data_IF_772578382889
#
_entry.id   IF_772578382889
#
_cell.length_a   1.000
_cell.length_b   1.000
_cell.length_c   1.000
_cell.angle_alpha   90.00
_cell.angle_beta   90.00
_cell.angle_gamma   90.00
#
_symmetry.space_group_name_H-M   'P 1'
#
loop_
_entity.id
_entity.type
_entity.pdbx_description
1 polymer ?
#
# COMPACT_ATOMS: atom_id res chain seq x y z
N UNK A 1 63.71 37.70 8.49
CA UNK A 1 63.76 36.94 9.58
C UNK A 1 62.09 36.29 9.73
N UNK A 2 62.05 35.27 10.10
CA UNK A 2 60.95 34.11 10.43
C UNK A 2 59.94 33.57 9.33
N UNK A 3 60.15 32.23 9.37
CA UNK A 3 59.86 31.50 8.54
C UNK A 3 58.43 30.71 9.52
N UNK A 4 57.02 30.65 9.31
CA UNK A 4 56.42 29.31 9.94
C UNK A 4 55.73 29.06 9.16
N UNK A 5 55.47 28.19 7.93
CA UNK A 5 55.25 26.41 8.03
C UNK A 5 54.09 25.77 8.38
N UNK A 6 53.25 25.81 7.73
CA UNK A 6 51.97 24.90 8.03
C UNK A 6 52.12 23.23 7.65
N UNK A 7 51.49 22.71 8.81
CA UNK A 7 51.07 21.70 9.42
C UNK A 7 50.48 20.75 8.30
N UNK A 8 50.61 19.39 7.56
CA UNK A 8 50.36 18.55 6.91
C UNK A 8 50.55 17.00 7.73
N UNK A 9 49.52 16.71 8.44
CA UNK A 9 49.73 15.60 8.97
C UNK A 9 48.02 15.24 9.64
N UNK A 10 47.36 14.78 8.80
CA UNK A 10 46.24 13.86 10.05
C UNK A 10 45.93 12.68 8.62
N UNK A 11 46.50 12.72 7.18
CA UNK A 11 45.46 11.87 6.53
C UNK A 11 46.24 10.83 6.11
N UNK A 12 47.22 9.99 7.28
CA UNK A 12 47.81 8.79 7.39
C UNK A 12 47.27 7.60 8.47
N UNK A 13 46.40 8.36 9.20
CA UNK A 13 45.84 7.24 10.48
C UNK A 13 44.74 6.71 10.18
N UNK A 14 43.77 7.86 8.76
CA UNK A 14 42.69 7.60 8.88
C UNK A 14 42.51 5.91 7.59
N UNK A 15 43.92 6.18 7.10
CA UNK A 15 44.09 5.04 5.96
C UNK A 15 44.75 3.27 5.91
N UNK A 16 44.77 3.56 7.52
CA UNK A 16 45.40 2.25 8.19
C UNK A 16 44.47 1.82 8.91
N UNK A 17 42.92 2.29 9.19
CA UNK A 17 42.08 2.00 9.99
C UNK A 17 40.98 1.67 8.64
N UNK A 18 40.56 1.69 7.80
CA UNK A 18 40.16 0.91 6.82
C UNK A 18 40.62 -0.02 5.88
N UNK A 19 41.59 -0.52 6.51
CA UNK A 19 42.68 -1.83 5.46
C UNK A 19 42.49 -2.86 7.03
N UNK A 20 41.68 -2.73 8.06
CA UNK A 20 42.08 -3.79 9.25
C UNK A 20 40.50 -4.13 9.23
N UNK A 21 39.32 -4.17 8.63
CA UNK A 21 38.01 -4.46 8.85
C UNK A 21 37.34 -5.25 7.31
N UNK A 22 38.38 -5.22 6.89
CA UNK A 22 38.04 -6.00 5.23
C UNK A 22 38.94 -7.66 5.40
N UNK A 23 39.15 -8.15 6.85
CA UNK A 23 39.55 -9.65 7.14
C UNK A 23 38.85 -10.17 8.61
N UNK A 24 37.89 -10.44 8.37
CA UNK A 24 37.18 -11.96 8.75
C UNK A 24 35.63 -11.76 8.91
N UNK A 25 35.27 -12.96 7.84
CA UNK A 25 34.28 -13.90 8.00
C UNK A 25 33.31 -14.43 7.37
N UNK A 26 34.31 -15.23 6.32
CA UNK A 26 33.16 -16.47 5.49
C UNK A 26 33.86 -17.98 5.43
N UNK A 27 33.04 -18.73 6.33
CA UNK A 27 32.59 -19.91 6.19
C UNK A 27 31.41 -20.69 6.96
N UNK A 28 30.51 -20.40 5.67
CA UNK A 28 29.09 -21.63 5.38
C UNK A 28 28.56 -22.32 6.23
N UNK A 29 27.19 -22.46 6.00
CA UNK A 29 26.64 -23.71 6.42
C UNK A 29 25.25 -23.61 5.24
N UNK A 30 24.94 -25.06 4.56
CA UNK A 30 24.29 -24.74 3.12
C UNK A 30 23.04 -25.55 3.29
N UNK A 31 22.00 -24.41 3.15
CA UNK A 31 20.84 -25.41 2.87
C UNK A 31 19.95 -24.92 1.53
N UNK A 32 20.02 -25.60 0.90
CA UNK A 32 19.20 -25.67 -0.21
C UNK A 32 17.75 -25.67 -0.16
N UNK A 33 16.69 -24.55 -0.62
CA UNK A 33 15.87 -24.47 -0.84
C UNK A 33 15.21 -23.85 -2.16
N UNK A 34 14.89 -24.40 -3.15
CA UNK A 34 14.56 -23.73 -4.59
C UNK A 34 13.27 -23.87 -4.99
N UNK A 35 12.68 -23.25 -5.36
CA UNK A 35 11.33 -22.77 -6.10
C UNK A 35 9.83 -23.55 -5.88
N UNK A 36 9.27 -22.95 -6.00
CA UNK A 36 7.96 -21.86 -7.53
C UNK A 36 6.82 -22.28 -6.90
N UNK A 37 6.30 -20.89 -7.51
CA UNK A 37 5.08 -20.36 -7.96
C UNK A 37 4.24 -21.60 -8.37
N UNK A 38 3.01 -22.49 -8.12
CA UNK A 38 2.23 -22.65 -8.76
C UNK A 38 1.19 -21.71 -9.89
N UNK A 39 1.55 -22.15 -11.52
CA UNK A 39 0.50 -21.69 -12.07
C UNK A 39 0.36 -23.06 -13.15
N UNK A 40 -1.14 -23.26 -13.78
CA UNK A 40 -1.29 -23.93 -14.74
C UNK A 40 -1.80 -25.43 -14.36
N UNK A 41 -2.70 -25.88 -14.50
CA UNK A 41 -3.54 -27.35 -14.14
C UNK A 41 -3.56 -27.42 -15.28
N UNK A 42 -3.39 -28.58 -16.33
CA UNK A 42 -3.43 -29.43 -17.46
C UNK A 42 -2.84 -30.38 -17.59
N UNK A 43 -3.43 -31.36 -17.82
CA UNK A 43 -2.94 -32.50 -18.44
C UNK A 43 -3.51 -33.82 -17.76
N UNK A 44 -4.74 -34.41 -17.78
CA UNK A 44 -5.27 -35.83 -17.99
C UNK A 44 -4.69 -36.94 -18.22
N UNK A 45 -4.44 -38.01 -17.67
CA UNK A 45 -4.48 -39.23 -18.07
C UNK A 45 -4.34 -40.75 -16.62
N UNK A 46 -5.50 -41.25 -17.15
CA UNK A 46 -6.24 -42.24 -16.38
C UNK A 46 -5.35 -43.83 -16.51
N UNK A 47 -5.24 -44.41 -15.37
CA UNK A 47 -5.61 -45.85 -15.58
C UNK A 47 -5.60 -46.36 -14.28
N UNK A 48 -6.20 -47.08 -13.70
CA UNK A 48 -6.80 -48.30 -13.08
C UNK A 48 -5.43 -49.16 -12.04
N UNK A 49 -6.11 -49.44 -11.09
CA UNK A 49 -6.35 -50.39 -10.74
C UNK A 49 -7.30 -50.67 -9.50
N UNK A 50 -7.85 -51.58 -9.08
CA UNK A 50 -9.22 -52.49 -8.87
C UNK A 50 -9.33 -53.22 -7.19
N UNK A 51 -10.25 -52.50 -6.39
CA UNK A 51 -10.79 -54.29 -5.80
C UNK A 51 -12.48 -54.08 -5.37
N UNK A 52 -12.62 -55.08 -5.49
CA UNK A 52 -14.52 -55.35 -5.24
C UNK A 52 -14.31 -55.49 -3.87
N UNK A 53 -15.61 -55.38 -3.26
CA UNK A 53 -16.63 -56.00 -2.64
C UNK A 53 -18.04 -55.71 -2.83
N UNK A 54 -18.84 -56.47 -3.06
CA UNK A 54 -20.33 -56.54 -3.15
C UNK A 54 -21.23 -56.01 -1.99
N UNK A 55 -22.07 -55.38 -1.59
CA UNK A 55 -23.61 -55.84 -1.45
C UNK A 55 -24.57 -54.57 -1.97
N UNK A 56 -25.57 -55.53 -2.55
CA UNK A 56 -27.10 -55.27 -2.99
C UNK A 56 -28.06 -54.88 -2.18
N UNK A 57 -28.51 -53.63 -2.79
CA UNK A 57 -30.60 -53.41 -1.98
C UNK A 57 -30.71 -52.03 -2.96
N UNK A 58 -31.91 -52.53 -3.17
CA UNK A 58 -32.78 -51.97 -4.53
C UNK A 58 -33.29 -50.54 -4.28
N UNK A 59 -33.36 -49.53 -5.35
CA UNK A 59 -34.28 -48.77 -5.78
C UNK A 59 -34.34 -47.55 -4.85
N UNK A 60 -33.65 -46.12 -5.72
CA UNK A 60 -34.67 -44.89 -5.49
C UNK A 60 -33.83 -44.24 -6.51
N UNK A 61 -34.43 -44.04 -7.69
CA UNK A 61 -34.21 -43.16 -8.77
C UNK A 61 -34.24 -41.87 -8.36
N UNK A 62 -34.19 -41.46 -7.76
CA UNK A 62 -33.90 -39.79 -7.34
C UNK A 62 -32.63 -39.13 -8.44
N UNK A 63 -32.73 -38.31 -9.60
CA UNK A 63 -31.68 -37.56 -10.55
C UNK A 63 -31.89 -36.48 -9.92
N UNK A 64 -30.44 -36.47 -9.33
CA UNK A 64 -29.83 -35.12 -8.72
C UNK A 64 -30.25 -33.86 -9.68
N UNK A 65 -31.22 -32.96 -9.15
CA UNK A 65 -31.75 -31.72 -9.82
C UNK A 65 -30.03 -31.05 -9.55
N UNK A 66 -29.24 -31.57 -10.66
CA UNK A 66 -28.15 -30.19 -10.45
C UNK A 66 -28.49 -29.02 -11.04
N UNK A 67 -29.27 -27.92 -10.62
CA UNK A 67 -29.58 -26.96 -10.86
C UNK A 67 -28.59 -26.26 -11.61
N UNK A 68 -28.68 -26.60 -12.80
CA UNK A 68 -27.00 -25.46 -14.03
C UNK A 68 -27.37 -24.31 -13.05
N UNK A 69 -26.99 -24.21 -11.71
CA UNK A 69 -26.57 -22.22 -11.64
C UNK A 69 -25.75 -21.79 -13.23
N UNK A 70 -26.78 -21.57 -13.94
CA UNK A 70 -25.77 -20.71 -14.94
C UNK A 70 -24.84 -19.86 -14.90
N UNK A 71 -23.89 -20.13 -15.36
CA UNK A 71 -22.72 -18.72 -14.92
C UNK A 71 -23.44 -17.79 -15.40
N UNK A 72 -24.02 -17.49 -16.55
CA UNK A 72 -24.97 -15.83 -16.35
C UNK A 72 -26.24 -15.30 -15.68
N UNK A 73 -26.47 -16.29 -14.02
CA UNK A 73 -26.84 -15.75 -13.15
C UNK A 73 -26.38 -15.59 -12.08
N UNK A 74 -24.76 -15.88 -11.71
CA UNK A 74 -23.95 -15.11 -11.03
C UNK A 74 -24.26 -13.11 -12.03
N UNK A 75 -25.19 -12.82 -11.14
CA UNK A 75 -25.67 -11.27 -11.24
C UNK A 75 -24.24 -10.34 -11.62
N UNK A 76 -23.94 -9.82 -11.98
CA UNK A 76 -22.95 -9.05 -12.21
C UNK A 76 -23.15 -7.93 -10.71
N UNK A 77 -22.56 -8.81 -9.76
CA UNK A 77 -22.76 -8.25 -8.31
C UNK A 77 -22.35 -6.81 -8.89
N UNK A 78 -22.83 -5.74 -8.70
CA UNK A 78 -22.75 -3.79 -8.71
C UNK A 78 -21.37 -3.52 -8.34
N UNK A 79 -19.98 -4.23 -9.05
CA UNK A 79 -18.88 -3.90 -8.34
C UNK A 79 -18.50 -2.45 -8.27
N UNK A 80 -19.07 -1.93 -9.05
CA UNK A 80 -19.23 -0.12 -9.52
C UNK A 80 -19.73 0.46 -8.22
N UNK A 81 -20.80 -0.16 -7.67
CA UNK A 81 -21.14 0.43 -6.21
C UNK A 81 -20.81 0.08 -5.38
N UNK A 82 -20.18 -1.75 -4.94
CA UNK A 82 -19.34 -1.56 -3.56
C UNK A 82 -18.35 -0.80 -3.78
N UNK A 83 -17.65 -0.56 -5.17
CA UNK A 83 -16.01 0.33 -5.10
C UNK A 83 -16.54 1.68 -4.95
N UNK A 84 -17.30 2.19 -5.45
CA UNK A 84 -18.28 3.36 -5.03
C UNK A 84 -18.57 4.05 -3.20
N UNK A 85 -18.23 2.67 -2.59
CA UNK A 85 -18.58 2.38 -1.55
C UNK A 85 -17.69 3.30 -0.69
N UNK A 86 -17.95 3.56 1.29
CA UNK A 86 -17.01 3.61 2.02
C UNK A 86 -15.66 2.70 2.14
N UNK A 87 -16.54 1.56 2.18
CA UNK A 87 -15.83 -0.28 2.28
C UNK A 87 -15.33 -0.65 1.45
N UNK A 88 -15.30 -0.08 -0.52
CA UNK A 88 -15.03 0.01 -1.39
C UNK A 88 -13.67 0.87 -1.48
N UNK A 89 -13.45 2.10 -0.65
CA UNK A 89 -12.67 3.30 -1.10
C UNK A 89 -11.51 2.78 0.08
N UNK A 90 -11.78 2.23 0.86
CA UNK A 90 -10.65 1.71 2.67
C UNK A 90 -10.04 0.57 1.66
N UNK A 91 -11.02 -0.70 0.71
CA UNK A 91 -10.61 -2.14 0.15
C UNK A 91 -9.64 -1.45 -1.01
N UNK A 92 -9.51 -0.52 -1.79
CA UNK A 92 -8.88 -0.35 -2.97
C UNK A 92 -7.78 0.31 -2.49
N UNK A 93 -7.51 1.25 -1.45
CA UNK A 93 -6.60 1.85 -0.53
C UNK A 93 -5.79 0.49 0.33
N UNK A 94 -6.32 -0.29 0.19
CA UNK A 94 -5.39 -1.70 1.13
C UNK A 94 -5.51 -1.48 2.77
N UNK A 95 -6.64 -0.59 3.22
CA UNK A 95 -6.75 -0.25 4.48
C UNK A 95 -7.88 -1.20 5.04
N UNK A 96 -7.68 -1.42 6.45
CA UNK A 96 -8.96 -1.98 6.83
C UNK A 96 -10.45 -0.55 6.64
N UNK A 97 -11.49 -1.18 6.93
CA UNK A 97 -11.99 -0.23 6.94
C UNK A 97 -12.74 0.41 8.54
N UNK A 98 -12.82 -0.34 9.24
CA UNK A 98 -13.85 -0.49 10.47
C UNK A 98 -12.32 0.27 11.52
N UNK A 99 -11.35 0.14 11.34
CA UNK A 99 -10.07 0.05 12.59
C UNK A 99 -9.01 1.02 11.70
N UNK A 100 -8.21 1.62 12.39
CA UNK A 100 -6.70 2.00 12.25
C UNK A 100 -6.07 1.08 12.03
N UNK A 101 -5.29 0.95 10.72
CA UNK A 101 -3.88 0.35 10.76
C UNK A 101 -2.71 0.85 11.91
N UNK A 102 -1.44 0.26 11.50
CA UNK A 102 -0.84 0.07 12.70
C UNK A 102 -0.12 1.64 12.16
N UNK A 103 0.14 1.95 11.11
CA UNK A 103 1.07 3.43 10.68
C UNK A 103 0.07 4.30 11.02
N UNK A 104 -1.61 4.43 10.73
CA UNK A 104 -2.49 5.45 11.34
C UNK A 104 -2.53 5.48 12.88
N UNK A 105 -2.07 4.36 13.51
CA UNK A 105 -2.37 4.75 15.21
C UNK A 105 -0.91 5.34 15.41
N UNK A 106 0.30 5.18 14.93
CA UNK A 106 1.74 6.10 15.21
C UNK A 106 1.14 7.17 14.61
N UNK A 107 0.65 7.59 13.71
CA UNK A 107 0.53 8.90 13.69
C UNK A 107 -0.22 10.01 13.87
N UNK A 108 -1.56 9.49 14.30
CA UNK A 108 -2.72 9.67 15.14
C UNK A 108 -2.43 9.18 16.70
N UNK A 109 -1.37 9.11 17.54
CA UNK A 109 -1.62 8.49 18.71
C UNK A 109 -2.31 9.60 19.76
N UNK A 110 -3.00 10.72 19.31
CA UNK A 110 -3.79 11.88 20.00
C UNK A 110 -5.34 11.13 20.05
N UNK A 111 -5.28 10.41 19.26
CA UNK A 111 -7.31 9.85 18.88
C UNK A 111 -7.58 8.55 20.12
N UNK A 112 -8.28 8.41 20.56
CA UNK A 112 -8.92 7.49 21.50
C UNK A 112 -10.33 7.55 21.38
N UNK A 113 -10.64 5.62 21.31
CA UNK A 113 -12.16 5.64 21.62
C UNK A 113 -12.87 6.42 20.54
N UNK A 114 -14.17 7.25 20.56
CA UNK A 114 -15.28 8.19 19.92
C UNK A 114 -14.22 8.93 18.39
N UNK A 115 -12.73 9.72 19.19
CA UNK A 115 -11.75 10.36 17.91
C UNK A 115 -11.50 9.47 16.76
N UNK A 116 -10.79 8.48 17.02
CA UNK A 116 -10.69 7.13 16.29
C UNK A 116 -11.48 6.96 15.63
N UNK A 117 -12.67 6.29 15.97
CA UNK A 117 -13.71 6.05 14.80
C UNK A 117 -14.02 7.38 13.74
N UNK A 118 -14.21 8.11 14.46
CA UNK A 118 -14.22 9.80 14.01
C UNK A 118 -13.26 9.70 13.10
N UNK A 119 -12.13 9.54 13.04
CA UNK A 119 -10.95 9.65 12.36
C UNK A 119 -11.49 8.47 10.84
N UNK A 120 -11.65 7.30 11.33
CA UNK A 120 -11.37 6.29 10.36
C UNK A 120 -12.58 6.77 9.23
N UNK A 121 -13.69 7.71 10.10
CA UNK A 121 -15.16 7.46 8.95
C UNK A 121 -14.62 9.00 7.83
N UNK A 122 -13.78 9.62 8.46
CA UNK A 122 -13.27 10.94 7.70
C UNK A 122 -12.31 10.36 6.58
N UNK A 123 -11.16 9.31 6.86
CA UNK A 123 -10.27 8.79 6.08
C UNK A 123 -10.94 8.21 5.18
N UNK A 124 -11.76 7.45 5.38
CA UNK A 124 -12.69 6.38 4.17
C UNK A 124 -13.38 7.62 3.13
N UNK A 125 -14.00 8.81 3.69
CA UNK A 125 -14.67 9.66 2.36
C UNK A 125 -13.93 10.77 2.05
N UNK A 126 -12.09 10.44 2.35
CA UNK A 126 -11.24 11.67 1.34
C UNK A 126 -10.85 10.57 0.61
N UNK A 127 -10.79 9.33 1.03
CA UNK A 127 -10.43 8.41 -0.14
C UNK A 127 -11.46 8.27 -1.22
N UNK A 128 -12.70 8.13 -0.84
CA UNK A 128 -13.86 8.01 -1.69
C UNK A 128 -13.86 9.12 -2.29
N UNK A 129 -13.62 10.56 -2.00
CA UNK A 129 -13.46 12.28 -2.88
C UNK A 129 -12.39 11.61 -4.05
N UNK A 130 -11.12 11.11 -3.45
CA UNK A 130 -10.24 11.27 -4.41
C UNK A 130 -10.20 10.14 -5.81
N UNK A 131 -11.23 8.74 -5.24
CA UNK A 131 -11.34 8.32 -6.36
C UNK A 131 -12.65 8.49 -7.06
N UNK A 132 -13.44 9.90 -6.24
CA UNK A 132 -14.47 10.09 -7.55
C UNK A 132 -13.91 10.68 -8.60
N UNK A 133 -12.73 11.54 -8.43
CA UNK A 133 -11.84 12.24 -9.81
C UNK A 133 -10.55 12.18 -9.19
N UNK A 134 -9.88 10.76 -10.02
CA UNK A 134 -8.95 11.02 -9.35
C UNK A 134 -7.55 11.69 -10.41
N UNK A 135 -8.17 12.03 -11.27
CA UNK A 135 -7.27 13.26 -12.45
C UNK A 135 -6.71 14.58 -12.02
N UNK A 136 -7.71 14.90 -10.98
CA UNK A 136 -7.74 16.27 -10.24
C UNK A 136 -7.07 16.41 -8.79
N UNK A 137 -6.31 16.89 -8.68
CA UNK A 137 -5.66 17.00 -6.87
C UNK A 137 -6.51 17.28 -6.16
N UNK A 138 -7.18 16.60 -4.95
CA UNK A 138 -7.75 16.63 -4.27
C UNK A 138 -7.51 17.42 -3.29
N UNK A 139 -7.48 18.97 -2.81
CA UNK A 139 -7.08 19.79 -2.12
C UNK A 139 -7.68 19.80 -0.60
N UNK A 140 -6.75 20.22 0.47
CA UNK A 140 -7.37 20.02 1.91
C UNK A 140 -8.91 20.77 2.15
N UNK A 141 -8.49 22.14 1.06
CA UNK A 141 -9.87 22.81 1.42
C UNK A 141 -11.10 22.01 0.87
N UNK A 142 -11.33 21.37 -0.62
CA UNK A 142 -11.77 20.56 -0.74
C UNK A 142 -12.34 19.56 -0.16
N UNK A 143 -11.67 19.23 0.40
CA UNK A 143 -11.76 17.66 1.57
C UNK A 143 -12.98 18.68 2.79
N UNK A 144 -12.31 19.31 3.12
CA UNK A 144 -13.07 20.11 4.47
C UNK A 144 -14.48 20.72 4.16
N UNK A 145 -14.54 21.18 2.55
CA UNK A 145 -15.68 21.78 2.17
C UNK A 145 -16.89 20.33 1.22
N UNK A 146 -16.53 19.14 1.61
CA UNK A 146 -17.40 17.90 0.87
C UNK A 146 -17.48 17.49 2.22
N UNK A 147 -16.73 17.72 3.25
CA UNK A 147 -17.54 16.54 4.62
C UNK A 147 -19.15 17.25 4.68
N UNK A 148 -19.70 16.51 5.32
CA UNK A 148 -21.11 16.10 5.79
C UNK A 148 -20.72 16.58 7.26
N UNK A 149 -21.77 16.58 7.74
CA UNK A 149 -22.24 16.68 9.25
C UNK A 149 -22.47 15.31 9.84
N UNK A 150 -22.02 14.37 10.53
CA UNK A 150 -21.11 15.16 11.90
C UNK A 150 -19.64 15.52 11.50
N UNK A 151 -19.38 14.86 10.15
CA UNK A 151 -17.23 15.01 10.07
C UNK A 151 -17.21 15.90 9.67
N UNK A 152 -17.62 16.69 9.68
CA UNK A 152 -17.35 18.32 9.29
C UNK A 152 -17.09 19.26 10.65
N UNK A 153 -17.66 18.83 11.82
CA UNK A 153 -17.29 19.18 12.67
C UNK A 153 -15.88 19.32 13.22
N UNK A 154 -15.10 18.95 13.19
CA UNK A 154 -13.42 19.17 13.36
C UNK A 154 -12.77 19.49 12.03
N UNK A 155 -13.03 20.76 11.30
CA UNK A 155 -11.99 20.81 10.35
C UNK A 155 -10.13 20.24 10.69
N UNK A 156 -9.74 20.20 11.73
CA UNK A 156 -8.32 20.50 11.83
C UNK A 156 -7.89 18.58 11.81
N UNK A 157 -9.36 17.68 12.39
CA UNK A 157 -8.83 16.49 11.87
C UNK A 157 -8.77 15.98 10.64
N UNK A 158 -9.59 16.49 9.58
CA UNK A 158 -9.82 16.47 8.43
C UNK A 158 -8.58 17.12 7.65
N UNK A 159 -7.73 18.11 7.91
CA UNK A 159 -6.81 18.84 7.54
C UNK A 159 -5.77 17.98 7.58
N UNK A 160 -5.64 17.03 9.02
CA UNK A 160 -4.52 16.40 9.25
C UNK A 160 -4.84 15.31 8.82
N UNK A 161 -5.57 14.70 8.20
CA UNK A 161 -6.00 13.01 7.50
C UNK A 161 -5.61 13.30 6.49
N UNK A 162 -6.27 14.11 5.88
CA UNK A 162 -5.59 14.37 4.64
C UNK A 162 -4.55 14.95 4.59
N UNK A 163 -3.55 15.33 4.63
CA UNK A 163 -2.10 15.56 4.79
C UNK A 163 -1.18 13.99 4.96
N UNK A 164 -1.76 13.21 5.94
CA UNK A 164 -1.42 11.87 6.22
C UNK A 164 -1.57 10.95 4.81
N UNK A 165 -2.82 11.13 4.33
CA UNK A 165 -3.33 10.33 3.21
C UNK A 165 -2.16 10.68 2.07
N UNK A 166 -2.35 12.20 1.71
CA UNK A 166 -1.14 12.48 0.30
C UNK A 166 0.18 12.20 0.75
N UNK A 167 0.72 12.49 2.20
CA UNK A 167 2.42 12.04 2.60
C UNK A 167 2.49 10.54 2.56
N UNK A 168 1.40 9.93 2.37
CA UNK A 168 2.07 8.04 2.12
C UNK A 168 1.61 7.61 1.09
N UNK A 169 0.97 8.42 0.05
CA UNK A 169 0.32 7.84 -1.55
C UNK A 169 -0.79 7.25 -1.43
N UNK A 170 -1.88 7.74 -0.80
CA UNK A 170 -3.13 7.03 -1.10
C UNK A 170 -3.73 7.81 -1.58
N UNK A 171 -3.54 9.54 -2.28
CA UNK A 171 -4.09 10.08 -2.74
C UNK A 171 -3.46 11.18 -3.70
N UNK A 172 -3.95 11.57 -4.27
CA UNK A 172 -3.11 12.78 -5.39
C UNK A 172 -1.86 12.39 -5.31
N UNK A 173 -1.33 10.88 -5.84
CA UNK A 173 -0.75 10.23 -6.26
C UNK A 173 -0.98 9.87 -8.41
N UNK A 174 0.34 9.33 -8.71
CA UNK A 174 0.49 9.47 -9.95
C UNK A 174 0.15 10.73 -11.01
N UNK A 175 -0.43 10.83 -12.44
CA UNK A 175 -1.05 11.70 -12.91
C UNK A 175 -2.55 12.07 -12.72
N UNK A 176 -1.91 13.84 -12.24
CA UNK A 176 -3.83 13.91 -12.11
C UNK A 176 -3.29 16.25 -12.54
N UNK A 177 -4.03 16.74 -12.56
CA UNK A 177 -4.14 18.19 -13.23
C UNK A 177 -3.83 18.80 -11.44
N UNK A 178 -2.75 19.47 -11.33
CA UNK A 178 -2.22 20.10 -9.88
C UNK A 178 -2.61 21.45 -10.17
N UNK A 179 -3.79 21.63 -8.68
CA UNK A 179 -4.34 22.67 -8.82
C UNK A 179 -3.74 23.38 -7.39
N UNK A 180 -2.68 23.28 -6.73
CA UNK A 180 -2.11 24.04 -5.81
C UNK A 180 -0.35 24.32 -6.42
N UNK A 181 -0.08 25.21 -6.39
CA UNK A 181 1.31 25.43 -6.96
C UNK A 181 2.34 24.50 -6.16
N UNK A 182 3.63 24.26 -7.11
CA UNK A 182 4.66 23.36 -6.30
C UNK A 182 4.98 24.40 -5.23
N UNK A 183 5.18 24.48 -3.90
CA UNK A 183 5.62 25.11 -2.70
C UNK A 183 6.88 25.67 -2.75
N UNK A 184 7.32 26.94 -3.22
CA UNK A 184 8.64 27.29 -3.32
C UNK A 184 9.64 26.74 -1.66
N UNK A 185 10.60 26.48 -1.70
CA UNK A 185 11.26 26.34 -0.85
C UNK A 185 11.43 27.78 -0.05
N UNK A 186 11.45 27.41 1.73
CA UNK A 186 11.60 28.56 2.07
C UNK A 186 12.52 29.35 1.61
N UNK A 187 12.70 31.17 2.12
CA UNK A 187 13.88 31.80 2.19
C UNK A 187 15.01 31.77 2.59
N UNK A 188 16.19 31.47 1.58
CA UNK A 188 17.09 30.91 2.05
C UNK A 188 17.86 29.59 1.96
N UNK A 189 16.30 28.75 1.92
CA UNK A 189 16.63 27.11 2.26
C UNK A 189 16.37 26.70 0.53
N UNK A 190 17.24 25.50 0.67
CA UNK A 190 17.50 24.90 -1.20
C UNK A 190 16.55 23.69 -0.27
N UNK A 191 15.70 23.49 -1.80
CA UNK A 191 15.01 21.72 -1.72
C UNK A 191 16.28 20.66 -1.34
N UNK A 192 15.75 19.50 -0.62
CA UNK A 192 16.64 18.57 -0.44
C UNK A 192 16.87 18.00 -1.84
N UNK A 193 18.11 17.33 -1.97
CA UNK A 193 18.39 16.95 -2.90
C UNK A 193 18.27 15.20 -2.97
N UNK A 194 17.70 14.70 -3.77
CA UNK A 194 17.45 13.20 -3.93
C UNK A 194 17.83 12.49 -4.77
N UNK A 195 19.22 11.87 -4.99
CA UNK A 195 19.08 10.87 -6.57
C UNK A 195 18.59 9.66 -6.32
N UNK A 196 17.54 8.92 -7.06
CA UNK A 196 16.83 7.54 -7.50
C UNK A 196 17.71 6.98 -8.12
N UNK A 197 17.91 5.99 -8.15
CA UNK A 197 18.79 5.08 -9.29
C UNK A 197 17.75 3.85 -9.45
N UNK A 198 17.48 4.21 -11.38
CA UNK A 198 16.60 3.48 -11.80
C UNK A 198 15.30 4.11 -12.13
N UNK A 199 14.99 3.84 -13.24
CA UNK A 199 13.88 4.72 -14.05
C UNK A 199 12.31 3.72 -14.14
N UNK A 200 12.42 2.84 -13.31
CA UNK A 200 11.28 1.77 -13.45
C UNK A 200 10.32 2.30 -12.84
N UNK A 201 9.27 1.63 -12.87
CA UNK A 201 7.98 2.56 -12.31
C UNK A 201 7.75 2.49 -10.76
N UNK A 202 9.18 1.76 -9.73
CA UNK A 202 9.01 2.22 -8.61
C UNK A 202 9.65 3.46 -7.93
N UNK A 203 10.82 3.49 -8.91
CA UNK A 203 11.77 4.94 -9.05
C UNK A 203 10.74 6.17 -9.67
N UNK A 204 9.82 6.09 -10.93
CA UNK A 204 9.20 6.91 -11.63
C UNK A 204 8.02 7.40 -10.46
N UNK A 205 7.58 6.56 -9.58
CA UNK A 205 6.58 7.09 -8.86
C UNK A 205 7.19 7.45 -7.40
N UNK A 206 8.22 7.28 -7.09
CA UNK A 206 8.96 7.80 -5.63
C UNK A 206 9.51 9.19 -6.01
N UNK A 207 9.31 9.78 -7.64
CA UNK A 207 10.11 11.01 -8.13
C UNK A 207 9.03 11.95 -8.15
#
# INVERSE_FOLDING_TARGET
>A
MSRRKRARIETRELDEKLKQDDSESDQSEKSKVRSSSPTSVSGRRESSSSRNTDSKDSKNNEKPIIEEIRADDIEEINYKEMLNSLEGAAFQSRLPFDKMSSLEAECFSDLQGSSSLTFIQIRNRILKFWFEDPKKQLTQELAVQKMETPYNGDPALVMRTHAFLERHGFINYGIYERITPIPNPPKGKQRPKVIIIGAGVSGLAAA
#
